data_IF_881970032991
#
_entry.id   IF_881970032991
#
_cell.length_a   1.000
_cell.length_b   1.000
_cell.length_c   1.000
_cell.angle_alpha   90.00
_cell.angle_beta   90.00
_cell.angle_gamma   90.00
#
_symmetry.space_group_name_H-M   'P 1'
#
loop_
_entity.id
_entity.type
_entity.pdbx_description
1 polymer ?
#
# COMPACT_ATOMS: atom_id res chain seq x y z
N UNK A 1 -9.58 -16.98 -1.53
CA UNK A 1 -8.15 -16.08 -1.45
C UNK A 1 -7.01 -16.85 -0.06
N UNK A 2 -6.09 -16.80 -0.29
CA UNK A 2 -4.97 -17.58 0.78
C UNK A 2 -3.79 -16.37 0.46
N UNK A 3 -4.38 -15.45 1.98
CA UNK A 3 -3.26 -14.70 1.94
C UNK A 3 -2.21 -14.86 2.70
N UNK A 4 -1.10 -14.45 2.74
CA UNK A 4 -0.14 -14.71 3.65
C UNK A 4 0.44 -13.66 4.56
N UNK A 5 0.68 -14.09 5.97
CA UNK A 5 1.52 -13.22 6.48
C UNK A 5 3.03 -13.40 6.17
N UNK A 6 3.63 -12.03 6.65
CA UNK A 6 4.65 -11.13 5.94
C UNK A 6 5.02 -10.90 7.46
N UNK A 7 6.15 -12.13 8.12
CA UNK A 7 6.71 -12.49 9.38
C UNK A 7 5.65 -12.38 10.34
N UNK A 8 5.57 -11.45 11.20
CA UNK A 8 5.04 -10.64 12.53
C UNK A 8 4.55 -9.79 11.93
N UNK A 9 4.22 -9.21 11.13
CA UNK A 9 4.23 -7.35 11.26
C UNK A 9 2.99 -7.08 9.85
N UNK A 10 2.86 -8.29 8.92
CA UNK A 10 1.78 -7.72 7.66
C UNK A 10 0.75 -8.41 7.27
N UNK A 11 -0.50 -8.25 6.73
CA UNK A 11 -1.15 -9.56 6.16
C UNK A 11 -1.01 -8.84 4.41
N UNK A 12 -0.26 -9.79 3.55
CA UNK A 12 -0.33 -9.88 2.35
C UNK A 12 -1.06 -10.64 1.60
N UNK A 13 -2.40 -10.11 0.54
CA UNK A 13 -3.01 -11.11 0.00
C UNK A 13 -3.20 -11.26 -1.23
N UNK A 14 -2.18 -10.83 -2.35
CA UNK A 14 -2.02 -11.15 -3.72
C UNK A 14 -0.96 -11.02 -3.71
N UNK A 15 0.03 -12.20 -4.54
CA UNK A 15 1.44 -11.66 -5.34
C UNK A 15 1.57 -10.17 -6.12
N UNK A 16 0.59 -9.58 -6.84
CA UNK A 16 0.40 -8.41 -7.23
C UNK A 16 0.39 -7.50 -6.16
N UNK A 17 -0.28 -7.62 -4.89
CA UNK A 17 -0.20 -6.25 -4.25
C UNK A 17 1.43 -5.56 -4.06
N UNK A 18 1.41 -4.11 -3.92
CA UNK A 18 2.61 -3.63 -3.64
C UNK A 18 2.37 -3.00 -2.54
N UNK A 19 1.64 -3.05 -1.73
CA UNK A 19 0.94 -2.63 -0.51
C UNK A 19 1.15 -4.09 0.85
N UNK A 20 0.95 -3.80 2.06
CA UNK A 20 0.59 -4.86 3.31
C UNK A 20 0.15 -4.52 4.33
N UNK A 21 -1.00 -5.29 4.57
CA UNK A 21 -1.56 -4.79 5.80
C UNK A 21 -0.84 -4.99 6.99
N UNK A 22 -0.92 -3.93 8.27
CA UNK A 22 -0.59 -3.76 9.35
C UNK A 22 -0.96 -4.98 10.13
N UNK A 23 -0.93 -5.79 10.98
CA UNK A 23 -1.94 -6.67 11.69
C UNK A 23 -1.50 -6.28 12.86
N UNK A 24 -0.65 -5.70 13.77
CA UNK A 24 -0.28 -4.96 14.82
C UNK A 24 -0.01 -3.58 15.15
N UNK A 25 -0.08 -2.69 16.00
CA UNK A 25 0.66 -1.30 15.94
C UNK A 25 2.08 -2.06 15.51
N UNK A 26 2.87 -1.20 14.67
CA UNK A 26 3.76 -1.16 14.44
C UNK A 26 4.90 -0.04 14.29
N UNK A 27 6.11 -0.34 15.25
CA UNK A 27 7.23 0.35 15.44
C UNK A 27 8.29 1.11 14.39
N UNK A 28 8.53 2.11 14.32
CA UNK A 28 9.54 2.68 13.08
C UNK A 28 10.71 1.17 13.27
N UNK A 29 11.14 1.29 12.16
CA UNK A 29 12.94 0.12 12.00
C UNK A 29 11.90 -1.33 12.42
N UNK A 30 10.50 -1.86 12.33
CA UNK A 30 10.00 -2.60 12.24
C UNK A 30 10.61 -2.89 10.83
N UNK A 31 10.89 -4.45 10.69
CA UNK A 31 11.33 -4.93 9.94
C UNK A 31 9.83 -6.19 9.06
N UNK A 32 9.67 -5.69 7.48
CA UNK A 32 8.61 -6.80 6.91
C UNK A 32 9.32 -7.44 6.07
N UNK A 33 9.40 -8.96 5.89
CA UNK A 33 10.03 -9.58 4.73
C UNK A 33 9.29 -9.85 3.82
N UNK A 34 9.92 -9.28 2.62
CA UNK A 34 9.42 -9.53 1.12
C UNK A 34 9.88 -9.59 -0.24
N UNK A 35 10.07 -10.62 -0.95
CA UNK A 35 10.94 -11.01 -2.13
C UNK A 35 12.31 -10.88 -2.16
N UNK A 36 12.44 -11.83 -1.00
CA UNK A 36 14.06 -12.03 -0.39
C UNK A 36 14.55 -10.85 -0.36
N UNK A 37 13.95 -9.49 0.09
CA UNK A 37 14.45 -8.56 0.94
C UNK A 37 13.67 -7.81 2.25
N UNK A 38 14.40 -7.17 2.67
CA UNK A 38 13.18 -6.69 3.87
C UNK A 38 13.04 -5.27 3.79
N UNK A 39 11.72 -4.92 4.09
CA UNK A 39 11.46 -3.44 3.94
C UNK A 39 11.15 -3.16 5.50
N UNK A 40 12.11 -1.70 5.49
CA UNK A 40 12.00 -1.52 7.32
C UNK A 40 10.90 -0.34 7.31
N UNK A 41 10.16 -0.33 8.36
CA UNK A 41 9.48 0.59 8.31
C UNK A 41 9.82 2.33 9.07
N UNK A 42 10.04 3.01 7.92
CA UNK A 42 10.28 4.45 8.14
C UNK A 42 9.75 5.44 9.26
N UNK A 43 8.32 4.94 9.63
CA UNK A 43 7.81 5.80 10.38
C UNK A 43 6.48 4.90 11.47
N UNK A 44 5.90 5.05 12.85
CA UNK A 44 5.31 3.94 13.05
C UNK A 44 3.63 4.15 12.79
N UNK A 45 3.41 2.41 12.43
CA UNK A 45 2.44 2.31 11.40
C UNK A 45 1.21 1.40 12.20
N UNK A 46 0.16 2.24 12.90
CA UNK A 46 -1.13 1.57 13.49
C UNK A 46 -1.89 0.39 12.78
N UNK A 47 -2.23 -0.56 13.26
CA UNK A 47 -2.92 -1.72 13.14
C UNK A 47 -3.96 -1.41 12.19
N UNK A 48 -3.95 -2.27 10.91
CA UNK A 48 -5.09 -2.74 9.63
C UNK A 48 -4.61 -0.99 8.40
N UNK A 49 -3.60 -0.17 9.06
CA UNK A 49 -3.03 0.62 7.69
C UNK A 49 -2.42 0.00 6.96
N UNK A 50 -1.97 0.40 5.62
CA UNK A 50 -1.24 -0.19 4.66
C UNK A 50 0.43 0.30 4.66
N UNK A 51 1.45 -0.53 4.11
CA UNK A 51 2.81 -0.30 4.25
C UNK A 51 2.90 -0.53 2.83
N UNK A 52 4.08 0.28 2.17
CA UNK A 52 4.19 0.39 0.69
C UNK A 52 5.36 -1.08 0.83
N UNK A 53 5.32 -2.29 -0.09
CA UNK A 53 6.19 -2.97 0.02
C UNK A 53 7.71 -2.41 -1.07
N UNK A 54 7.26 -1.74 -2.38
CA UNK A 54 7.92 -1.25 -2.96
C UNK A 54 7.57 0.30 -3.58
N UNK A 55 8.57 1.03 -4.14
CA UNK A 55 8.51 2.63 -4.41
C UNK A 55 7.01 2.67 -5.38
N UNK A 56 6.80 3.76 -5.12
CA UNK A 56 5.62 4.42 -5.95
C UNK A 56 5.64 5.63 -6.34
N UNK A 57 5.48 6.22 -7.37
CA UNK A 57 5.93 7.48 -7.96
C UNK A 57 4.46 7.66 -8.40
N UNK A 58 3.85 9.34 -7.80
CA UNK A 58 3.11 9.58 -8.29
C UNK A 58 1.98 9.60 -9.63
N UNK A 59 1.09 8.83 -9.81
CA UNK A 59 0.59 8.27 -10.69
C UNK A 59 0.51 6.54 -10.56
N UNK A 60 0.95 6.20 -10.25
CA UNK A 60 1.17 4.44 -9.91
C UNK A 60 -0.12 4.00 -9.04
N UNK A 61 -0.52 2.72 -9.24
CA UNK A 61 -1.73 1.83 -8.92
C UNK A 61 -1.07 1.47 -7.20
N UNK A 62 -1.97 2.11 -6.34
CA UNK A 62 -2.02 1.07 -5.34
C UNK A 62 -2.45 -0.39 -5.08
N UNK A 63 -2.08 -1.23 -5.61
CA UNK A 63 -2.60 -2.23 -5.61
C UNK A 63 -2.71 -3.45 -4.08
N UNK A 64 -4.30 -3.87 -3.79
CA UNK A 64 -4.34 -4.69 -2.76
C UNK A 64 -5.37 -5.67 -3.13
N UNK A 65 -5.26 -6.71 -2.67
CA UNK A 65 -6.38 -8.21 -2.98
C UNK A 65 -6.10 -8.29 -4.77
N UNK A 66 -5.49 -8.21 -4.86
CA UNK A 66 -4.98 -8.11 -6.48
C UNK A 66 -5.62 -7.21 -7.66
N UNK A 67 -6.05 -6.06 -6.59
CA UNK A 67 -7.05 -5.21 -7.30
C UNK A 67 -6.15 -3.45 -7.07
N UNK A 68 -6.55 -2.49 -8.35
CA UNK A 68 -6.25 -1.64 -8.28
C UNK A 68 -7.52 -0.79 -6.91
N UNK A 69 -6.68 -0.09 -5.64
CA UNK A 69 -7.46 0.30 -4.58
C UNK A 69 -7.47 1.83 -4.45
N UNK A 70 -6.30 2.29 -5.50
CA UNK A 70 -6.31 3.53 -5.90
C UNK A 70 -5.07 4.05 -6.00
N UNK A 71 -4.13 5.22 -6.04
CA UNK A 71 -3.40 5.71 -6.30
C UNK A 71 -1.89 6.64 -5.94
N UNK A 72 -0.74 6.54 -6.14
CA UNK A 72 -0.01 7.48 -5.32
C UNK A 72 0.01 8.53 -5.60
N UNK A 73 -0.14 9.91 -4.61
CA UNK A 73 -0.31 11.22 -5.44
C UNK A 73 1.14 12.05 -4.60
N UNK A 74 1.81 11.44 -4.20
CA UNK A 74 2.80 11.97 -3.84
C UNK A 74 4.01 10.40 -3.87
N UNK A 75 5.08 10.66 -3.99
CA UNK A 75 6.31 9.68 -3.75
C UNK A 75 5.82 8.90 -2.65
N UNK A 76 6.14 7.51 -2.56
CA UNK A 76 5.64 6.88 -1.36
C UNK A 76 7.34 5.71 -1.49
N UNK A 77 8.30 5.51 -0.82
CA UNK A 77 9.28 5.14 -0.53
C UNK A 77 8.81 3.49 0.58
N UNK A 78 9.70 2.61 0.11
CA UNK A 78 8.96 0.82 0.55
C UNK A 78 9.62 1.39 2.70
N UNK A 79 8.34 0.88 2.82
CA UNK A 79 8.04 1.04 4.46
C UNK A 79 7.63 2.23 4.91
N UNK A 80 6.93 3.41 4.00
CA UNK A 80 6.10 4.16 4.13
C UNK A 80 4.83 3.94 4.49
N UNK A 81 3.85 4.97 5.18
CA UNK A 81 2.83 4.85 5.51
C UNK A 81 1.66 5.25 4.52
N UNK A 82 0.71 4.00 4.26
CA UNK A 82 0.25 4.48 2.92
C UNK A 82 -0.86 4.95 3.17
N UNK A 83 -1.43 6.03 3.15
CA UNK A 83 -3.08 6.49 3.73
C UNK A 83 -3.58 7.61 2.76
N UNK A 84 -4.70 8.31 3.24
CA UNK A 84 -5.33 9.42 2.35
C UNK A 84 -4.63 10.20 2.04
N UNK A 85 -3.58 10.94 2.93
CA UNK A 85 -2.48 12.11 2.69
C UNK A 85 -1.31 11.74 1.12
N UNK A 86 -1.06 10.49 0.73
CA UNK A 86 -0.47 10.14 -0.37
C UNK A 86 -0.80 9.07 -1.01
N UNK A 87 -2.27 8.46 -1.10
CA UNK A 87 -2.93 7.83 -1.74
C UNK A 87 -4.50 8.02 -1.91
N UNK A 88 -4.69 8.04 -2.94
CA UNK A 88 -6.41 8.49 -3.02
C UNK A 88 -7.14 7.69 -4.01
N UNK A 89 -8.12 7.38 -3.45
CA UNK A 89 -8.98 5.93 -3.82
C UNK A 89 -9.47 6.88 -5.95
N UNK A 90 -9.76 6.04 -6.49
CA UNK A 90 -10.28 5.86 -8.00
C UNK A 90 -11.30 5.86 -7.95
N UNK A 91 -11.97 4.80 -7.02
CA UNK A 91 -13.83 4.72 -6.88
C UNK A 91 -14.14 5.37 -6.27
N UNK A 92 -15.60 5.47 -6.80
CA UNK A 92 -16.55 6.44 -5.77
C UNK A 92 -16.41 7.82 -6.03
N UNK A 93 -15.67 8.31 -6.63
CA UNK A 93 -15.47 10.04 -6.98
C UNK A 93 -16.36 10.96 -7.59
N UNK A 94 -17.93 10.93 -7.57
CA UNK A 94 -18.88 11.31 -8.06
C UNK A 94 -18.30 12.81 -8.12
N UNK A 95 -17.54 13.50 -7.43
CA UNK A 95 -17.00 14.72 -7.42
C UNK A 95 -15.98 14.83 -8.55
N UNK A 96 -15.34 13.91 -9.12
CA UNK A 96 -14.50 13.61 -10.48
C UNK A 96 -15.45 13.49 -11.48
N UNK A 97 -15.77 14.32 -12.06
CA UNK A 97 -16.71 13.92 -13.67
C UNK A 97 -15.92 13.62 -14.65
N UNK A 98 -15.35 12.62 -14.80
CA UNK A 98 -14.22 11.87 -15.59
C UNK A 98 -14.60 12.77 -16.48
N UNK A 99 -13.20 13.55 -17.17
CA UNK A 99 -12.96 13.66 -18.72
C UNK A 99 -13.15 12.08 -19.08
N UNK A 100 -14.38 11.87 -19.57
CA UNK A 100 -14.87 10.60 -20.68
C UNK A 100 -14.75 10.97 -22.05
N UNK A 101 -13.36 11.18 -22.39
CA UNK A 101 -12.44 11.04 -23.43
C UNK A 101 -11.00 10.84 -23.41
N UNK A 102 -10.60 9.20 -23.74
CA UNK A 102 -10.15 9.03 -24.93
C UNK A 102 -9.87 7.40 -24.86
N UNK A 103 -10.55 6.88 -25.59
CA UNK A 103 -10.62 5.57 -26.03
C UNK A 103 -11.33 5.06 -27.02
#
# INVERSE_FOLDING_TARGET
>A
MKGAVLGDAGLHMAAQDNVVTAIDDLDAGTEIPYDDRTVELAEAIPFGHKVALVPLEPGDAVMKYGETIGEAVEPIAPGEWVHTHNCESRRGRGDRTADREAA
#
